data_IF_765743784235
#
_entry.id   IF_765743784235
#
_cell.length_a   1.000
_cell.length_b   1.000
_cell.length_c   1.000
_cell.angle_alpha   90.00
_cell.angle_beta   90.00
_cell.angle_gamma   90.00
#
_symmetry.space_group_name_H-M   'P 1'
#
loop_
_entity.id
_entity.type
_entity.pdbx_description
1 polymer ?
#
# COMPACT_ATOMS: atom_id res chain seq x y z
N UNK A 1 4.48 -68.61 24.35
CA UNK A 1 4.97 -67.75 23.23
C UNK A 1 4.49 -66.75 22.83
N UNK A 2 4.92 -65.65 23.04
CA UNK A 2 5.67 -64.90 21.80
C UNK A 2 4.70 -64.07 20.93
N UNK A 3 4.37 -62.52 20.95
CA UNK A 3 5.33 -61.55 20.82
C UNK A 3 4.78 -60.41 20.98
N UNK A 4 4.74 -59.41 21.23
CA UNK A 4 4.62 -57.82 21.09
C UNK A 4 4.89 -57.06 19.55
N UNK A 5 3.70 -56.62 19.38
CA UNK A 5 4.07 -55.13 18.45
C UNK A 5 2.97 -54.38 18.33
N UNK A 6 3.15 -53.14 19.59
CA UNK A 6 3.64 -52.02 19.06
C UNK A 6 3.23 -50.90 18.48
N UNK A 7 2.21 -49.81 18.51
CA UNK A 7 2.23 -48.96 18.21
C UNK A 7 2.64 -48.39 16.36
N UNK A 8 1.07 -48.23 15.91
CA UNK A 8 1.11 -46.88 14.79
C UNK A 8 -0.18 -45.71 14.64
N UNK A 9 0.11 -44.90 14.89
CA UNK A 9 -0.19 -43.53 14.51
C UNK A 9 -1.51 -43.89 13.47
N UNK A 10 -2.47 -43.36 13.44
CA UNK A 10 -2.95 -41.88 12.72
C UNK A 10 -4.20 -41.46 12.83
N UNK A 11 -4.15 -40.25 13.05
CA UNK A 11 -6.23 -39.74 13.68
C UNK A 11 -6.61 -39.38 11.92
N UNK A 12 -7.33 -39.74 12.10
CA UNK A 12 -7.94 -39.25 10.43
C UNK A 12 -9.28 -38.34 10.97
N UNK A 13 -8.77 -37.09 10.79
CA UNK A 13 -9.55 -35.85 10.64
C UNK A 13 -10.18 -36.20 9.31
N UNK A 14 -12.04 -36.31 9.61
CA UNK A 14 -13.10 -36.14 9.04
C UNK A 14 -13.66 -35.15 8.74
N UNK A 15 -13.46 -34.14 8.35
CA UNK A 15 -13.80 -32.78 8.16
C UNK A 15 -15.65 -33.02 7.20
N UNK A 16 -16.58 -32.95 8.00
CA UNK A 16 -17.75 -32.91 6.85
C UNK A 16 -17.94 -31.60 6.31
N UNK A 17 -18.43 -31.52 4.79
CA UNK A 17 -18.13 -30.79 4.16
C UNK A 17 -19.60 -29.36 4.10
N UNK A 18 -19.33 -28.30 4.08
CA UNK A 18 -20.25 -27.18 3.69
C UNK A 18 -21.75 -27.49 3.81
N UNK A 19 -22.32 -26.59 4.18
CA UNK A 19 -23.95 -25.79 4.02
C UNK A 19 -23.35 -24.53 4.32
N UNK A 20 -23.44 -23.79 3.23
CA UNK A 20 -23.96 -21.93 3.50
C UNK A 20 -25.26 -22.04 3.85
N UNK A 21 -25.14 -20.75 4.72
CA UNK A 21 -26.10 -19.76 5.30
C UNK A 21 -25.73 -18.72 5.82
N UNK A 22 -26.10 -17.55 4.74
CA UNK A 22 -25.31 -16.24 4.81
C UNK A 22 -25.92 -15.34 5.68
N UNK A 23 -24.81 -14.95 7.19
CA UNK A 23 -25.56 -13.84 7.87
C UNK A 23 -24.79 -12.96 7.30
N UNK A 24 -25.42 -11.84 6.62
CA UNK A 24 -25.41 -10.26 6.06
C UNK A 24 -24.77 -9.62 6.99
N UNK A 25 -23.41 -9.72 7.05
CA UNK A 25 -22.32 -8.71 7.89
C UNK A 25 -23.19 -7.28 6.96
N UNK A 26 -23.63 -6.34 7.54
CA UNK A 26 -23.98 -5.20 7.47
C UNK A 26 -22.71 -4.72 7.13
N UNK A 27 -22.05 -4.06 6.17
CA UNK A 27 -21.41 -3.47 5.43
C UNK A 27 -21.10 -2.03 6.30
N UNK A 28 -20.24 -1.00 7.54
CA UNK A 28 -20.63 0.00 7.78
C UNK A 28 -20.56 0.98 6.57
N UNK A 29 -21.65 1.42 6.19
CA UNK A 29 -21.90 2.32 4.95
C UNK A 29 -20.81 3.57 5.49
N UNK A 30 -20.49 4.20 4.18
CA UNK A 30 -19.67 4.64 3.86
C UNK A 30 -20.01 6.44 3.76
N UNK A 31 -20.09 6.61 5.52
CA UNK A 31 -20.53 7.82 6.12
C UNK A 31 -20.07 8.38 7.60
N UNK A 32 -19.16 7.40 8.19
CA UNK A 32 -18.28 8.10 9.57
C UNK A 32 -16.73 8.61 9.24
N UNK A 33 -16.14 8.57 8.52
CA UNK A 33 -14.83 9.09 8.62
C UNK A 33 -14.48 10.22 7.47
N UNK A 34 -15.62 11.35 7.62
CA UNK A 34 -14.79 12.36 7.67
C UNK A 34 -14.20 13.35 8.61
N UNK A 35 -13.99 13.01 9.87
CA UNK A 35 -13.63 13.92 10.95
C UNK A 35 -12.43 13.50 11.57
N UNK A 36 -12.05 12.42 11.19
CA UNK A 36 -10.89 11.61 12.03
C UNK A 36 -9.40 11.92 10.84
N UNK A 37 -8.73 13.08 11.52
CA UNK A 37 -7.38 13.35 10.71
C UNK A 37 -6.73 12.00 11.57
N UNK A 38 -6.65 11.03 10.62
CA UNK A 38 -6.06 9.75 11.19
C UNK A 38 -4.62 10.23 10.62
N UNK A 39 -3.84 10.11 11.91
CA UNK A 39 -2.22 10.27 11.61
C UNK A 39 -1.40 9.52 10.86
N UNK A 40 -0.78 9.73 9.46
CA UNK A 40 -0.33 9.07 9.06
C UNK A 40 0.63 8.04 9.57
N UNK A 41 1.72 7.32 9.22
CA UNK A 41 2.52 7.02 9.67
C UNK A 41 3.79 7.98 9.02
N UNK A 42 5.46 8.20 9.85
CA UNK A 42 6.11 8.58 9.43
C UNK A 42 7.09 7.75 9.31
N UNK A 43 7.62 8.22 7.56
CA UNK A 43 8.61 6.90 6.90
C UNK A 43 9.87 7.88 6.27
N UNK A 44 10.82 8.09 6.70
CA UNK A 44 11.66 8.98 6.45
C UNK A 44 11.99 8.33 4.74
N UNK A 45 13.32 8.85 3.96
CA UNK A 45 13.71 8.93 2.75
C UNK A 45 14.55 7.81 2.44
N UNK A 46 15.34 7.69 3.54
CA UNK A 46 16.75 6.55 4.41
C UNK A 46 15.37 5.08 4.46
N UNK A 47 14.73 5.20 4.70
CA UNK A 47 13.91 3.66 5.14
C UNK A 47 13.17 3.75 3.27
N UNK A 48 12.46 5.05 2.75
CA UNK A 48 12.21 4.12 1.34
C UNK A 48 13.26 3.98 0.34
N UNK A 49 14.49 4.52 0.41
CA UNK A 49 15.58 4.09 -0.17
C UNK A 49 15.73 2.46 -0.11
N UNK A 50 15.13 1.66 0.80
CA UNK A 50 15.76 0.46 0.94
C UNK A 50 14.58 -0.13 0.04
N UNK A 51 13.36 0.37 -0.60
CA UNK A 51 12.30 -0.38 -1.23
C UNK A 51 12.41 -0.25 -2.84
N UNK A 52 13.35 -0.60 -3.32
CA UNK A 52 14.16 -0.50 -4.44
C UNK A 52 13.88 -1.87 -5.38
N UNK A 53 13.61 -2.44 -5.37
CA UNK A 53 13.28 -3.51 -6.04
C UNK A 53 11.85 -3.95 -6.90
N UNK A 54 11.98 -5.18 -7.87
CA UNK A 54 10.63 -5.26 -8.31
C UNK A 54 9.84 -6.16 -7.22
N UNK A 55 10.27 -6.57 -6.44
CA UNK A 55 9.27 -7.35 -5.27
C UNK A 55 9.54 -6.57 -3.89
N UNK A 56 9.65 -5.68 -4.02
CA UNK A 56 9.62 -4.42 -2.71
C UNK A 56 9.76 -3.30 -3.31
N UNK A 57 9.22 -2.24 -4.04
CA UNK A 57 9.01 -1.03 -3.95
C UNK A 57 8.79 -0.25 -3.89
N UNK A 58 8.77 1.23 -2.88
CA UNK A 58 8.13 2.20 -2.91
C UNK A 58 8.70 3.29 -3.31
N UNK A 59 7.58 4.26 -3.58
CA UNK A 59 7.96 5.85 -4.09
C UNK A 59 7.46 7.03 -3.32
N UNK A 60 7.90 8.05 -3.29
CA UNK A 60 7.40 9.23 -2.76
C UNK A 60 6.75 10.06 -3.53
N UNK A 61 5.55 10.80 -3.22
CA UNK A 61 4.59 11.40 -4.57
C UNK A 61 4.29 12.34 -3.39
N UNK A 62 4.46 13.71 -3.46
CA UNK A 62 4.23 15.08 -2.87
C UNK A 62 4.09 14.53 -1.56
N UNK A 63 5.17 14.07 -1.00
CA UNK A 63 5.82 13.76 0.48
C UNK A 63 5.04 12.83 1.27
N UNK A 64 4.45 12.32 0.66
CA UNK A 64 3.57 10.77 0.50
C UNK A 64 4.50 9.52 0.34
N UNK A 65 4.08 8.14 0.85
CA UNK A 65 4.98 7.66 0.85
C UNK A 65 4.10 6.00 0.32
N UNK A 66 4.35 5.70 -1.07
CA UNK A 66 3.03 4.60 -1.39
C UNK A 66 4.04 3.14 -1.68
N UNK A 67 3.66 2.16 -1.36
CA UNK A 67 3.64 0.58 -1.98
C UNK A 67 3.29 0.19 -2.51
N UNK A 68 4.12 0.27 -4.29
CA UNK A 68 3.42 0.15 -5.69
C UNK A 68 3.90 -1.12 -5.88
N UNK A 69 4.83 -2.52 -5.04
CA UNK A 69 4.80 -3.56 -5.52
C UNK A 69 4.12 -3.92 -6.01
N UNK A 70 2.61 -4.49 -5.47
CA UNK A 70 1.38 -4.92 -6.64
C UNK A 70 1.39 -4.25 -7.31
N UNK A 71 1.36 -3.17 -7.93
CA UNK A 71 0.88 -1.97 -8.90
C UNK A 71 1.75 -2.37 -10.41
N UNK A 72 3.28 -2.57 -9.99
CA UNK A 72 4.12 -2.44 -11.05
C UNK A 72 3.71 -2.84 -12.16
N UNK A 73 2.83 -4.59 -12.04
CA UNK A 73 2.57 -5.40 -13.26
C UNK A 73 1.30 -4.44 -14.29
N UNK A 74 0.82 -3.59 -13.30
CA UNK A 74 -0.67 -3.08 -13.73
C UNK A 74 -0.95 -1.77 -13.94
N UNK A 75 0.69 -0.74 -13.84
CA UNK A 75 0.57 0.33 -14.53
C UNK A 75 0.73 0.42 -15.93
N UNK A 76 -0.38 1.42 -15.84
CA UNK A 76 -0.50 1.08 -17.77
C UNK A 76 0.77 2.04 -18.41
N UNK A 77 1.65 2.88 -17.69
CA UNK A 77 3.19 2.99 -18.45
C UNK A 77 4.13 1.88 -18.58
N UNK A 78 3.72 0.74 -17.84
CA UNK A 78 4.70 -0.27 -17.58
C UNK A 78 5.21 -0.40 -16.50
N UNK A 79 5.90 -1.20 -15.96
CA UNK A 79 6.63 -1.30 -14.74
C UNK A 79 8.23 -0.37 -14.33
N UNK A 80 8.94 -0.41 -15.66
CA UNK A 80 10.25 0.28 -15.70
C UNK A 80 10.10 1.77 -15.25
N UNK A 81 8.97 2.46 -16.00
CA UNK A 81 8.77 3.81 -15.39
C UNK A 81 8.62 4.04 -14.12
N UNK A 82 8.32 3.27 -13.50
CA UNK A 82 7.86 3.53 -12.24
C UNK A 82 9.60 3.00 -11.24
N UNK A 83 10.23 1.40 -11.92
CA UNK A 83 11.37 1.40 -11.50
C UNK A 83 12.25 2.46 -11.33
N UNK A 84 12.64 2.94 -12.32
CA UNK A 84 13.50 4.13 -12.93
C UNK A 84 13.31 5.35 -11.36
N UNK A 85 12.68 5.49 -10.35
CA UNK A 85 12.35 5.56 -9.45
C UNK A 85 11.94 5.00 -8.10
N UNK A 86 12.38 3.81 -7.71
CA UNK A 86 12.51 3.06 -7.19
C UNK A 86 13.21 3.19 -5.90
N UNK A 87 12.36 3.15 -4.50
CA UNK A 87 13.41 3.86 -3.24
C UNK A 87 13.30 5.77 -3.12
N UNK A 88 12.47 6.50 -4.12
CA UNK A 88 12.92 7.73 -4.16
C UNK A 88 11.62 8.52 -4.64
N UNK A 89 12.01 9.89 -4.71
CA UNK A 89 10.88 10.92 -4.87
C UNK A 89 10.79 11.09 -6.55
N UNK A 90 9.37 10.53 -6.83
CA UNK A 90 9.08 10.11 -7.88
C UNK A 90 7.81 11.61 -8.32
N UNK A 91 7.77 12.80 -7.37
CA UNK A 91 6.81 13.80 -7.61
C UNK A 91 6.60 14.44 -9.10
N UNK A 92 8.07 14.84 -9.18
CA UNK A 92 8.49 15.30 -10.77
C UNK A 92 7.79 14.46 -11.99
N UNK A 93 8.72 13.43 -11.92
CA UNK A 93 7.55 12.20 -12.79
C UNK A 93 6.49 11.93 -12.77
N UNK A 94 5.96 12.01 -11.83
CA UNK A 94 4.42 11.68 -11.38
C UNK A 94 3.67 12.52 -12.55
N UNK A 95 3.92 14.17 -11.84
CA UNK A 95 3.14 15.04 -12.37
C UNK A 95 3.33 15.32 -13.82
N UNK A 96 4.70 15.02 -14.52
CA UNK A 96 4.58 15.68 -15.75
C UNK A 96 4.62 14.60 -16.81
N UNK A 97 3.96 13.43 -16.20
CA UNK A 97 3.11 12.55 -17.16
C UNK A 97 1.53 12.88 -17.46
N UNK A 98 1.04 13.85 -16.68
CA UNK A 98 -0.09 14.18 -16.53
C UNK A 98 -0.98 12.81 -15.92
N UNK A 99 -1.54 12.50 -14.91
CA UNK A 99 -2.14 11.42 -14.45
C UNK A 99 -3.79 11.80 -14.54
N UNK A 100 -4.79 11.14 -14.77
CA UNK A 100 -5.85 11.21 -14.68
C UNK A 100 -6.21 11.32 -13.42
N UNK A 101 -7.47 12.08 -12.69
CA UNK A 101 -7.91 12.32 -11.63
C UNK A 101 -8.30 10.86 -11.22
N UNK A 102 -9.00 9.93 -11.93
CA UNK A 102 -9.14 8.63 -11.59
C UNK A 102 -8.23 7.71 -10.85
N UNK A 103 -6.67 8.14 -12.08
CA UNK A 103 -5.38 7.48 -11.74
C UNK A 103 -4.75 7.76 -10.00
N UNK A 104 -4.77 9.45 -10.20
CA UNK A 104 -4.59 10.16 -8.58
C UNK A 104 -5.59 9.20 -7.36
N UNK A 105 -6.60 9.13 -7.88
CA UNK A 105 -7.89 8.38 -6.59
C UNK A 105 -7.14 7.22 -6.22
N UNK A 106 -6.80 6.61 -7.45
CA UNK A 106 -6.73 5.15 -7.31
C UNK A 106 -5.28 5.06 -6.41
N UNK A 107 -4.06 5.91 -6.22
CA UNK A 107 -2.87 6.03 -5.43
C UNK A 107 -3.15 6.02 -4.15
N UNK A 108 -4.29 6.71 -3.34
CA UNK A 108 -4.82 6.16 -2.04
C UNK A 108 -4.87 4.93 -1.31
N UNK A 109 -5.04 3.76 -2.75
CA UNK A 109 -5.19 2.56 -1.68
C UNK A 109 -3.78 1.56 -1.93
N UNK A 110 -2.55 2.50 -2.25
CA UNK A 110 -1.08 2.08 -1.98
C UNK A 110 -0.73 3.29 -0.80
N UNK A 111 -1.49 4.07 -0.48
CA UNK A 111 -0.87 4.90 0.77
C UNK A 111 -0.22 4.18 2.04
N UNK A 112 1.16 4.20 2.17
CA UNK A 112 1.43 3.43 3.76
C UNK A 112 2.10 4.49 4.63
N UNK A 113 2.24 5.72 4.48
CA UNK A 113 2.61 7.11 4.88
C UNK A 113 2.82 8.26 4.48
N UNK A 114 3.28 8.75 5.26
CA UNK A 114 4.15 10.16 4.56
C UNK A 114 5.72 10.24 5.61
N UNK A 115 6.33 11.34 4.75
CA UNK A 115 7.84 11.79 5.27
C UNK A 115 7.64 12.37 6.76
N UNK A 116 8.48 12.65 7.54
CA UNK A 116 9.07 13.55 8.59
C UNK A 116 8.58 14.90 7.96
N UNK A 117 8.10 15.97 9.00
CA UNK A 117 8.06 16.72 8.46
C UNK A 117 9.13 17.89 7.91
N UNK A 118 10.07 17.33 8.62
CA UNK A 118 11.74 18.15 8.07
C UNK A 118 12.86 17.82 6.80
N UNK A 119 11.88 16.50 6.47
CA UNK A 119 11.81 15.78 4.82
C UNK A 119 11.20 16.18 3.80
N UNK A 120 10.26 17.03 4.78
CA UNK A 120 9.05 17.64 3.11
C UNK A 120 9.37 18.15 2.31
N UNK A 121 8.50 18.66 1.22
CA UNK A 121 9.39 19.58 0.49
C UNK A 121 7.55 20.71 -0.19
N UNK A 122 6.65 19.68 -0.19
CA UNK A 122 5.20 20.19 -0.80
C UNK A 122 4.18 20.14 0.38
N UNK A 123 4.61 19.70 1.82
CA UNK A 123 3.27 19.29 2.30
C UNK A 123 4.12 19.94 3.61
N UNK A 124 3.28 21.67 4.39
CA UNK A 124 3.48 21.93 5.58
C UNK A 124 2.83 21.20 6.39
N UNK A 125 2.59 22.11 8.14
CA UNK A 125 2.27 21.57 9.37
C UNK A 125 0.53 21.44 8.92
N UNK A 126 -0.27 21.50 7.94
CA UNK A 126 -1.77 21.66 8.21
C UNK A 126 -1.95 21.08 7.05
N UNK A 127 -0.77 20.18 6.41
CA UNK A 127 -1.03 18.84 5.34
C UNK A 127 -1.40 19.53 3.46
N UNK A 128 -1.34 21.16 3.99
CA UNK A 128 -1.52 21.87 2.75
C UNK A 128 -0.64 21.75 2.02
N UNK A 129 -0.50 21.26 0.56
CA UNK A 129 0.34 21.42 -0.47
C UNK A 129 0.61 22.69 -0.63
N UNK A 130 1.88 23.21 -1.00
CA UNK A 130 2.31 24.27 -1.44
C UNK A 130 1.47 25.60 -2.64
N UNK A 131 0.63 25.74 -2.12
CA UNK A 131 -0.32 26.26 -3.31
C UNK A 131 0.38 27.03 -4.51
N UNK A 132 1.75 26.59 -4.58
CA UNK A 132 2.73 27.34 -5.71
C UNK A 132 3.15 25.87 -6.58
N UNK A 133 3.46 24.93 -6.13
CA UNK A 133 3.86 23.48 -7.16
C UNK A 133 3.56 22.39 -6.38
N UNK A 134 2.49 21.81 -6.46
CA UNK A 134 1.95 21.29 -8.03
C UNK A 134 0.34 21.05 -7.30
N UNK A 135 -0.57 21.95 -7.95
CA UNK A 135 -1.86 21.32 -7.63
C UNK A 135 -3.04 21.79 -9.42
N UNK A 136 -3.66 20.64 -9.61
CA UNK A 136 -4.31 20.43 -10.83
C UNK A 136 -3.52 20.30 -12.19
#
# INVERSE_FOLDING_TARGET
MTTSISSLLQALRITPISKSEKKVQQQPTLKVLADQKVALRQISLEAVSHHDDYSDCWVVIYDRVYDVTNFLQHHPGGADVIMDHAGRDATLAFHGTGHSRDAIEQMRDYLIGELPEHERIFRTNNSQVLLSGIPE
#
